data_IF_151970816263
#
_entry.id   IF_151970816263
#
_cell.length_a   1.000
_cell.length_b   1.000
_cell.length_c   1.000
_cell.angle_alpha   90.00
_cell.angle_beta   90.00
_cell.angle_gamma   90.00
#
_symmetry.space_group_name_H-M   'P 1'
#
loop_
_entity.id
_entity.type
_entity.pdbx_description
1 polymer ?
#
# COMPACT_ATOMS: atom_id res chain seq x y z
N UNK A 1 -6.93 17.16 1.99
CA UNK A 1 -6.68 16.87 3.40
C UNK A 1 -5.63 15.78 2.85
N UNK A 2 -4.48 15.61 2.56
CA UNK A 2 -3.42 14.57 2.17
C UNK A 2 -3.06 13.73 3.58
N UNK A 3 -3.38 12.32 3.45
CA UNK A 3 -3.26 11.78 4.35
C UNK A 3 -1.68 11.07 4.35
N UNK A 4 -0.91 11.09 5.87
CA UNK A 4 0.31 11.13 5.93
C UNK A 4 1.03 9.86 5.20
N UNK A 5 0.34 8.49 5.08
CA UNK A 5 0.20 7.28 5.20
C UNK A 5 0.13 7.03 3.42
N UNK A 6 -0.04 8.24 3.05
CA UNK A 6 -0.57 7.80 1.35
C UNK A 6 0.37 8.40 0.58
N UNK A 7 1.32 8.18 -0.26
CA UNK A 7 2.16 8.33 -1.01
C UNK A 7 1.93 8.64 -2.37
N UNK A 8 0.67 8.53 -2.80
CA UNK A 8 0.26 8.76 -4.45
C UNK A 8 1.26 7.74 -5.39
N UNK A 9 1.63 8.27 -6.62
CA UNK A 9 2.46 7.07 -7.62
C UNK A 9 3.76 7.54 -7.16
N UNK A 10 4.33 5.91 -6.37
CA UNK A 10 5.55 5.79 -6.03
C UNK A 10 5.79 4.54 -6.33
N UNK A 11 6.91 4.26 -7.19
CA UNK A 11 7.23 2.49 -7.85
C UNK A 11 7.17 2.06 -6.45
N UNK A 12 6.87 0.40 -6.83
CA UNK A 12 7.26 -1.06 -5.47
C UNK A 12 8.15 -0.61 -5.45
N UNK A 13 9.12 -0.84 -5.91
CA UNK A 13 10.96 -0.89 -5.49
C UNK A 13 10.96 0.61 -4.22
N UNK A 14 10.89 2.04 -4.52
CA UNK A 14 10.71 2.72 -3.85
C UNK A 14 10.54 2.61 -2.51
N UNK A 15 8.69 2.15 -2.56
CA UNK A 15 7.85 1.58 -1.44
C UNK A 15 8.63 0.52 -0.43
N UNK A 16 9.52 -0.16 -1.33
CA UNK A 16 10.35 -1.21 -0.32
C UNK A 16 10.96 -0.83 0.76
N UNK A 17 12.06 0.29 -0.14
CA UNK A 17 12.76 1.08 0.38
C UNK A 17 12.44 1.61 2.01
N UNK A 18 11.35 2.15 1.44
CA UNK A 18 10.33 3.27 2.60
C UNK A 18 10.15 2.19 4.11
N UNK A 19 9.88 1.25 3.37
CA UNK A 19 9.05 0.38 4.48
C UNK A 19 10.38 -0.24 5.26
N UNK A 20 11.68 -1.34 4.30
CA UNK A 20 12.60 -1.69 4.59
C UNK A 20 13.43 -0.73 5.86
N UNK A 21 13.48 0.81 5.20
CA UNK A 21 14.14 2.00 6.13
C UNK A 21 13.58 2.16 7.43
N UNK A 22 12.12 1.77 7.37
CA UNK A 22 11.28 1.94 8.81
C UNK A 22 12.09 0.85 9.54
N UNK A 23 11.73 -0.31 9.08
CA UNK A 23 11.78 -1.86 9.80
C UNK A 23 11.16 -2.25 11.12
N UNK A 24 10.02 -1.41 11.00
CA UNK A 24 9.03 -2.69 11.80
C UNK A 24 7.97 -2.83 11.42
N UNK A 25 7.68 -4.17 12.27
CA UNK A 25 6.52 -5.26 11.78
C UNK A 25 5.35 -4.24 12.08
N UNK A 26 4.47 -3.84 11.16
CA UNK A 26 3.17 -3.77 11.17
C UNK A 26 3.23 -2.02 10.69
N UNK A 27 4.85 -1.95 9.64
CA UNK A 27 4.53 -0.36 9.54
C UNK A 27 4.49 -0.63 7.67
N UNK A 28 3.30 0.49 7.28
CA UNK A 28 2.58 0.35 6.71
C UNK A 28 2.99 1.76 5.69
N UNK A 29 2.29 1.72 4.18
CA UNK A 29 1.80 2.69 3.72
C UNK A 29 1.00 2.70 2.22
N UNK A 30 0.35 3.65 2.12
CA UNK A 30 -0.49 2.99 0.73
C UNK A 30 0.42 3.81 -0.40
N UNK A 31 -0.03 3.48 -1.43
CA UNK A 31 0.41 4.00 -3.31
C UNK A 31 -0.81 3.82 -4.22
N UNK A 32 -0.54 4.40 -5.20
CA UNK A 32 -1.52 4.37 -6.26
C UNK A 32 -0.86 2.41 -7.11
N UNK A 33 -1.95 1.91 -7.76
CA UNK A 33 -1.07 0.34 -8.23
C UNK A 33 -0.82 0.79 -9.48
N UNK A 34 0.62 0.51 -9.99
CA UNK A 34 1.18 0.11 -11.10
C UNK A 34 0.56 -0.84 -11.79
N UNK A 35 -0.15 -1.49 -11.91
CA UNK A 35 -0.58 -2.49 -12.60
C UNK A 35 -2.05 -2.32 -12.66
N UNK A 36 -2.90 -1.72 -12.16
CA UNK A 36 -4.45 -1.54 -12.29
C UNK A 36 -4.82 0.06 -11.30
N UNK A 37 -4.92 0.38 -13.18
CA UNK A 37 -5.50 1.94 -13.08
C UNK A 37 -6.39 2.26 -12.00
N UNK A 38 -6.87 3.09 -11.22
CA UNK A 38 -7.27 3.95 -10.02
C UNK A 38 -7.32 3.03 -8.98
N UNK A 39 -6.94 2.09 -8.87
CA UNK A 39 -6.55 0.81 -7.67
C UNK A 39 -5.32 1.62 -6.67
N UNK A 40 -5.75 1.10 -5.18
CA UNK A 40 -4.37 1.19 -4.74
C UNK A 40 -4.01 0.11 -4.65
N UNK A 41 -2.77 0.23 -3.43
CA UNK A 41 -2.24 -0.63 -3.28
C UNK A 41 -1.67 -0.63 -1.45
N UNK A 42 -2.17 -1.38 -0.71
CA UNK A 42 -1.62 -0.96 1.07
C UNK A 42 -0.38 -1.94 1.27
N UNK A 43 0.78 -1.57 1.41
CA UNK A 43 1.55 -2.37 1.54
C UNK A 43 2.36 -2.38 2.81
N UNK A 44 2.76 -3.56 3.61
CA UNK A 44 2.67 -3.75 5.15
C UNK A 44 3.89 -4.74 5.06
N UNK A 45 5.32 -4.04 6.12
CA UNK A 45 6.07 -4.87 6.71
C UNK A 45 6.17 -5.55 7.32
N UNK A 46 6.49 -6.74 7.00
CA UNK A 46 6.26 -7.99 8.54
C UNK A 46 7.19 -9.39 8.11
N UNK A 47 8.01 -9.32 9.38
CA UNK A 47 9.58 -10.42 9.43
C UNK A 47 10.10 -10.42 8.02
N UNK A 48 10.37 -8.95 7.90
CA UNK A 48 11.08 -8.75 6.54
C UNK A 48 10.78 -8.51 4.87
N UNK A 49 9.49 -9.50 5.59
CA UNK A 49 8.81 -9.43 3.88
C UNK A 49 7.35 -7.95 3.46
N UNK A 50 7.38 -7.49 2.15
CA UNK A 50 6.35 -6.78 2.27
C UNK A 50 4.84 -7.18 1.45
N UNK A 51 3.92 -7.65 2.14
CA UNK A 51 2.51 -7.89 1.55
C UNK A 51 2.20 -6.63 1.11
N UNK A 52 1.57 -6.93 0.23
CA UNK A 52 0.59 -5.85 -1.03
C UNK A 52 -0.52 -6.08 -1.26
N UNK A 53 -1.55 -5.78 -0.44
CA UNK A 53 -2.98 -5.78 -0.78
C UNK A 53 -3.50 -4.79 -1.39
N UNK A 54 -4.46 -4.77 -2.64
CA UNK A 54 -5.10 -4.40 -3.89
C UNK A 54 -6.29 -3.98 -3.13
N UNK A 55 -6.78 -2.31 -3.18
CA UNK A 55 -7.52 -1.59 -3.38
C UNK A 55 -8.35 -1.30 -4.09
N UNK A 56 -9.81 -1.73 -4.63
CA UNK A 56 -10.68 -1.19 -5.25
C UNK A 56 -11.34 0.06 -4.63
N UNK A 57 -11.58 1.19 -5.84
CA UNK A 57 -11.93 2.48 -5.57
C UNK A 57 -13.59 1.99 -6.12
N UNK A 58 -15.00 1.96 -5.56
CA UNK A 58 -16.00 1.60 -6.29
C UNK A 58 -16.55 2.93 -6.68
N UNK A 59 -17.25 2.93 -7.56
CA UNK A 59 -18.39 4.01 -8.01
C UNK A 59 -18.83 4.92 -7.60
N UNK A 60 -19.44 4.87 -5.84
CA UNK A 60 -20.16 5.30 -5.30
C UNK A 60 -18.72 6.18 -4.32
N UNK A 61 -17.53 5.77 -4.41
CA UNK A 61 -16.31 6.72 -3.85
C UNK A 61 -16.03 5.84 -2.55
N UNK A 62 -16.34 4.63 -2.50
CA UNK A 62 -16.31 3.74 -1.61
C UNK A 62 -14.76 2.67 -1.68
N UNK A 63 -14.78 1.87 -0.99
CA UNK A 63 -12.54 1.26 -1.06
C UNK A 63 -13.24 -0.44 -0.34
N UNK A 64 -12.96 -1.13 -1.32
CA UNK A 64 -12.71 -2.12 -0.77
C UNK A 64 -11.45 -2.92 -1.13
N UNK A 65 -10.99 -3.78 -0.05
CA UNK A 65 -9.74 -4.93 0.05
C UNK A 65 -10.09 -5.86 -1.06
N UNK A 66 -9.44 -6.40 -1.92
CA UNK A 66 -9.30 -7.41 -2.20
C UNK A 66 -9.04 -9.11 -1.45
N UNK A 67 -10.12 -9.81 -1.39
CA UNK A 67 -10.22 -10.86 -0.30
C UNK A 67 -10.13 -12.19 -0.71
N UNK A 68 -9.80 -13.27 0.04
CA UNK A 68 -9.95 -14.86 -1.05
C UNK A 68 -11.38 -15.12 -1.01
N UNK A 69 -11.71 -15.76 -2.41
CA UNK A 69 -13.08 -16.69 -2.54
C UNK A 69 -13.67 -17.29 -1.28
N UNK A 70 -14.88 -16.51 -1.11
CA UNK A 70 -15.89 -17.34 0.17
C UNK A 70 -15.25 -16.47 1.01
N UNK A 71 -14.10 -15.44 1.26
CA UNK A 71 -14.28 -14.80 2.24
C UNK A 71 -15.40 -13.13 2.09
N UNK A 72 -16.31 -12.44 3.26
CA UNK A 72 -17.11 -11.24 2.93
C UNK A 72 -16.35 -10.33 2.48
N UNK A 73 -16.48 -9.56 1.48
CA UNK A 73 -16.08 -7.89 1.12
C UNK A 73 -16.42 -7.75 2.33
N UNK A 74 -14.97 -6.43 3.21
CA UNK A 74 -15.35 -5.13 3.94
C UNK A 74 -15.73 -3.79 2.92
N UNK A 75 -16.44 -2.94 2.89
CA UNK A 75 -16.80 -1.85 2.44
C UNK A 75 -16.55 -0.71 2.98
N UNK A 76 -15.66 -0.02 2.96
CA UNK A 76 -15.53 1.00 3.72
C UNK A 76 -15.55 2.91 2.80
N UNK A 77 -16.47 3.57 3.58
CA UNK A 77 -16.22 4.88 3.33
C UNK A 77 -15.25 5.81 3.01
N UNK A 78 -14.05 5.53 3.37
CA UNK A 78 -12.48 6.41 3.60
C UNK A 78 -11.78 5.75 3.82
N UNK A 79 -10.38 6.14 3.31
CA UNK A 79 -8.94 5.06 3.43
C UNK A 79 -8.93 5.10 5.20
N UNK A 80 -9.68 6.38 5.86
CA UNK A 80 -9.58 6.51 7.08
C UNK A 80 -9.80 4.97 7.99
N UNK A 81 -10.96 4.99 7.64
CA UNK A 81 -11.81 3.87 8.23
C UNK A 81 -11.49 2.27 7.87
N UNK A 82 -10.88 2.42 6.24
CA UNK A 82 -10.33 1.41 6.10
C UNK A 82 -9.17 0.97 6.92
N UNK A 83 -8.26 2.36 7.28
CA UNK A 83 -7.12 1.79 7.97
C UNK A 83 -7.56 1.70 9.83
N UNK A 84 -8.40 2.10 10.25
CA UNK A 84 -9.16 1.86 11.51
C UNK A 84 -9.38 0.92 11.79
N UNK A 85 -10.08 0.43 10.65
CA UNK A 85 -10.37 -1.36 10.82
C UNK A 85 -8.79 -2.31 10.52
N UNK A 86 -8.15 -2.25 9.68
CA UNK A 86 -6.64 -3.29 10.10
C UNK A 86 -5.85 -2.72 11.13
N UNK A 87 -5.56 -1.75 11.59
CA UNK A 87 -5.42 -1.39 13.26
C UNK A 87 -5.99 -2.49 14.02
N UNK A 88 -6.85 -3.13 14.18
CA UNK A 88 -7.21 -4.01 14.96
C UNK A 88 -6.68 -5.64 14.50
N UNK A 89 -6.48 -6.01 16.02
CA UNK A 89 -5.97 -7.68 15.65
C UNK A 89 -7.22 -8.36 14.67
N UNK A 90 -6.63 -9.41 14.03
CA UNK A 90 -7.29 -10.62 13.35
C UNK A 90 -8.59 -9.92 12.32
N UNK A 91 -7.81 -9.23 11.55
CA UNK A 91 -8.60 -8.75 10.28
C UNK A 91 -8.75 -9.20 8.67
N UNK A 92 -7.80 -10.21 9.06
CA UNK A 92 -7.31 -11.05 7.70
C UNK A 92 -6.02 -10.36 6.66
N UNK A 93 -5.35 -9.49 7.80
CA UNK A 93 -4.01 -9.25 7.28
C UNK A 93 -3.04 -10.03 7.72
N UNK A 94 -1.69 -10.30 7.51
CA UNK A 94 -0.82 -10.94 8.47
C UNK A 94 -0.32 -10.17 9.37
N UNK A 95 -0.22 -8.98 9.64
CA UNK A 95 -0.17 -8.09 11.15
C UNK A 95 -1.18 -7.11 11.05
N UNK A 96 -1.61 -6.55 12.12
CA UNK A 96 -2.43 -5.22 12.77
C UNK A 96 -1.30 -3.82 11.77
N UNK A 97 -2.24 -2.87 11.56
CA UNK A 97 -1.30 -1.58 11.53
C UNK A 97 -0.81 -1.27 12.54
N UNK A 98 -0.01 -0.42 12.47
CA UNK A 98 0.81 -0.12 14.08
C UNK A 98 1.63 1.44 13.12
N UNK A 99 2.22 1.25 12.49
CA UNK A 99 3.05 2.24 12.18
C UNK A 99 3.43 3.09 10.51
N UNK A 100 2.80 3.75 10.61
CA UNK A 100 2.32 4.72 9.25
C UNK A 100 3.63 5.01 8.68
N UNK A 101 4.26 5.06 7.42
CA UNK A 101 5.14 5.50 6.67
C UNK A 101 5.19 6.74 6.22
N UNK A 102 5.41 8.28 6.61
CA UNK A 102 5.12 9.59 6.72
C UNK A 102 5.67 9.65 5.19
N UNK A 103 5.16 9.99 4.24
CA UNK A 103 5.37 10.92 2.91
C UNK A 103 6.10 12.13 3.67
N UNK A 104 7.68 12.01 3.35
CA UNK A 104 8.73 13.28 3.26
C UNK A 104 7.95 14.01 2.23
N UNK A 105 7.47 15.06 2.46
CA UNK A 105 6.90 16.24 2.27
C UNK A 105 8.58 17.03 1.81
N UNK A 106 9.19 16.91 0.87
CA UNK A 106 10.44 17.57 0.41
C UNK A 106 9.92 18.88 0.11
N UNK A 107 10.45 19.42 0.61
CA UNK A 107 9.76 21.28 -0.07
C UNK A 107 10.97 21.07 -0.86
N UNK A 108 10.19 21.65 -1.98
CA UNK A 108 10.70 21.77 -4.01
C UNK A 108 11.95 22.34 -3.33
N UNK A 109 13.42 21.10 -3.96
CA UNK A 109 14.78 21.39 -3.66
C UNK A 109 15.00 20.18 -4.53
N UNK A 110 15.19 20.59 -5.62
CA UNK A 110 16.05 20.15 -6.82
C UNK A 110 16.50 18.68 -6.53
N UNK A 111 16.27 17.97 -6.92
CA UNK A 111 16.83 16.88 -7.81
C UNK A 111 16.64 16.46 -8.96
N UNK A 112 17.71 17.26 -10.11
CA UNK A 112 17.39 16.46 -11.34
C UNK A 112 18.29 15.19 -11.00
N UNK A 113 17.14 14.11 -11.47
CA UNK A 113 17.84 13.14 -11.76
C UNK A 113 18.55 12.77 -13.16
N UNK A 114 19.39 12.34 -12.73
CA UNK A 114 20.28 12.33 -14.13
C UNK A 114 19.77 11.17 -14.72
N UNK A 115 19.42 10.96 -16.18
CA UNK A 115 19.02 10.11 -16.79
C UNK A 115 20.21 9.02 -16.94
N UNK A 116 19.26 7.73 -16.37
CA UNK A 116 19.96 6.51 -16.47
C UNK A 116 19.24 5.12 -16.99
N UNK A 117 18.81 4.98 -18.34
CA UNK A 117 18.34 3.82 -18.45
C UNK A 117 18.71 3.27 -18.09
N UNK A 118 18.26 2.57 -16.82
CA UNK A 118 17.87 0.83 -16.75
C UNK A 118 16.39 0.65 -16.36
N UNK A 119 15.92 0.83 -17.52
CA UNK A 119 14.19 -0.11 -18.12
C UNK A 119 14.55 -1.59 -17.87
N UNK A 120 14.85 -1.97 -16.41
CA UNK A 120 14.60 -3.45 -15.82
C UNK A 120 13.28 -3.43 -15.50
N UNK A 121 12.14 -2.87 -15.64
CA UNK A 121 10.76 -3.30 -15.52
C UNK A 121 10.92 -4.64 -15.25
N UNK A 122 10.91 -5.09 -13.73
CA UNK A 122 10.60 -6.03 -12.95
C UNK A 122 8.98 -6.04 -13.60
N UNK A 123 8.09 -7.19 -14.42
CA UNK A 123 6.78 -6.98 -14.76
C UNK A 123 6.09 -7.27 -13.87
N UNK A 124 5.69 -6.34 -12.99
CA UNK A 124 5.12 -6.72 -11.42
C UNK A 124 3.80 -7.46 -11.80
N UNK A 125 4.11 -8.88 -11.20
CA UNK A 125 3.11 -9.80 -11.67
C UNK A 125 1.90 -9.43 -10.59
N UNK A 126 0.91 -10.42 -11.07
CA UNK A 126 -0.21 -10.46 -10.43
C UNK A 126 0.00 -11.19 -8.60
N UNK A 127 0.66 -12.04 -8.80
CA UNK A 127 1.35 -12.70 -7.84
C UNK A 127 1.78 -12.35 -6.57
N UNK A 128 2.13 -11.11 -6.62
CA UNK A 128 2.85 -10.17 -5.52
C UNK A 128 1.55 -9.60 -4.97
N UNK A 129 0.46 -9.37 -4.82
CA UNK A 129 -0.95 -9.15 -4.71
C UNK A 129 -1.24 -10.36 -3.63
N UNK A 130 -1.49 -10.42 -2.23
CA UNK A 130 -1.60 -10.90 -1.20
C UNK A 130 -3.48 -10.31 -0.67
N UNK A 131 -4.46 -11.89 -1.13
CA UNK A 131 -5.31 -11.48 -0.45
C UNK A 131 -5.74 -11.26 0.62
N UNK A 132 -6.72 -10.87 1.30
CA UNK A 132 -7.38 -10.80 3.05
C UNK A 132 -7.91 -12.00 3.10
N UNK A 133 -7.69 -13.26 4.37
CA UNK A 133 -8.03 -14.09 4.78
C UNK A 133 -9.38 -14.10 5.35
N UNK A 134 -9.43 -12.62 5.63
CA UNK A 134 -10.65 -12.88 7.37
C UNK A 134 -10.43 -13.59 8.42
#
# INVERSE_FOLDING_TARGET
MEFPFFHGKISRKACEDLLCKKGKNGSYLIRESETVAGALCLCVLFEKVIYTYRIFREYEGCYKVQTSEGVPQKVFKTLKDLIYNYEKPNQGLVTKLRYPVKKTSSSRRSQRFKTGNDDIYDEIDESDYVDVLS
#
